data_IF_539315342868
#
_entry.id   IF_539315342868
#
_cell.length_a   1.000
_cell.length_b   1.000
_cell.length_c   1.000
_cell.angle_alpha   90.00
_cell.angle_beta   90.00
_cell.angle_gamma   90.00
#
_symmetry.space_group_name_H-M   'P 1'
#
loop_
_entity.id
_entity.type
_entity.pdbx_description
1 polymer ?
#
# COMPACT_ATOMS: atom_id res chain seq x y z
N UNK A 1 19.09 60.17 -19.39
CA UNK A 1 19.00 59.09 -18.38
C UNK A 1 17.94 57.95 -18.63
N UNK A 2 18.53 57.12 -18.66
CA UNK A 2 17.68 55.97 -19.03
C UNK A 2 17.82 54.86 -17.72
N UNK A 3 16.36 55.15 -17.41
CA UNK A 3 16.13 54.33 -16.24
C UNK A 3 16.15 52.49 -17.20
N UNK A 4 16.83 51.83 -16.62
CA UNK A 4 16.68 50.30 -16.68
C UNK A 4 15.44 50.11 -15.54
N UNK A 5 14.16 49.26 -15.86
CA UNK A 5 13.45 48.89 -15.20
C UNK A 5 13.42 47.07 -15.56
N UNK A 6 14.28 46.89 -14.76
CA UNK A 6 14.68 45.11 -14.77
C UNK A 6 13.21 44.77 -14.20
N UNK A 7 12.47 44.10 -15.16
CA UNK A 7 11.49 43.34 -15.47
C UNK A 7 11.46 41.72 -14.63
N UNK A 8 11.84 41.58 -12.99
CA UNK A 8 12.07 40.04 -12.59
C UNK A 8 11.11 39.55 -13.10
N UNK A 9 10.84 38.89 -14.34
CA UNK A 9 10.16 37.35 -14.46
C UNK A 9 9.88 36.73 -12.95
N UNK A 10 8.95 36.57 -12.52
CA UNK A 10 8.61 35.69 -11.57
C UNK A 10 8.39 34.52 -11.92
N UNK A 11 9.17 33.45 -11.63
CA UNK A 11 8.90 32.63 -12.35
C UNK A 11 7.57 31.91 -11.14
N UNK A 12 6.48 31.99 -11.98
CA UNK A 12 5.48 30.88 -11.30
C UNK A 12 5.63 29.50 -10.80
N UNK A 13 6.35 29.19 -9.98
CA UNK A 13 6.19 27.70 -9.98
C UNK A 13 4.84 26.95 -9.83
N UNK A 14 4.71 25.80 -10.76
CA UNK A 14 3.25 25.56 -10.77
C UNK A 14 3.44 24.78 -9.18
N UNK A 15 2.27 25.80 -8.77
CA UNK A 15 1.66 25.26 -7.49
C UNK A 15 1.06 24.08 -7.25
N UNK A 16 2.11 22.95 -6.92
CA UNK A 16 1.53 21.37 -6.75
C UNK A 16 0.19 21.31 -5.70
N UNK A 17 -0.25 21.11 -6.07
CA UNK A 17 -1.61 20.92 -5.07
C UNK A 17 -1.30 20.37 -4.39
N UNK A 18 -1.30 20.19 -2.75
CA UNK A 18 -0.92 19.14 -2.05
C UNK A 18 -1.82 18.46 -2.08
N UNK A 19 -1.88 17.37 -1.36
CA UNK A 19 -2.14 15.84 -1.87
C UNK A 19 -3.47 16.10 -1.10
N UNK A 20 -4.40 15.50 -1.58
CA UNK A 20 -5.65 15.62 -0.45
C UNK A 20 -5.30 14.90 1.02
N UNK A 21 -5.79 15.18 2.27
CA UNK A 21 -6.43 14.49 3.37
C UNK A 21 -6.40 12.74 3.00
N UNK A 22 -7.23 12.57 2.57
CA UNK A 22 -7.61 11.34 2.20
C UNK A 22 -6.37 10.50 1.69
N UNK A 23 -6.16 10.84 0.45
CA UNK A 23 -4.43 10.54 0.27
C UNK A 23 -3.75 10.50 0.57
N UNK A 24 -3.61 11.07 1.33
CA UNK A 24 -1.94 11.09 2.69
C UNK A 24 -2.37 9.95 3.65
N UNK A 25 -3.49 10.00 4.30
CA UNK A 25 -3.74 8.39 5.20
C UNK A 25 -4.12 7.62 4.36
N UNK A 26 -4.45 6.95 2.92
CA UNK A 26 -4.05 5.34 2.30
C UNK A 26 -2.74 5.89 2.29
N UNK A 27 -1.40 6.82 1.95
CA UNK A 27 -0.65 6.40 1.69
C UNK A 27 0.09 6.07 2.80
N UNK A 28 -0.11 6.64 4.08
CA UNK A 28 0.04 6.47 5.09
C UNK A 28 -0.33 4.67 6.45
N UNK A 29 -1.61 4.93 6.05
CA UNK A 29 -1.91 3.20 5.79
C UNK A 29 -0.92 2.13 5.05
N UNK A 30 -0.24 2.22 3.95
CA UNK A 30 0.44 1.45 3.62
C UNK A 30 2.16 1.49 4.03
N UNK A 31 2.78 2.56 4.84
CA UNK A 31 3.97 2.77 5.66
C UNK A 31 4.23 1.43 6.43
N UNK A 32 5.39 1.26 6.57
CA UNK A 32 6.36 0.23 7.17
C UNK A 32 7.68 0.85 8.09
N UNK A 33 8.09 0.27 9.19
CA UNK A 33 9.15 0.72 9.59
C UNK A 33 10.52 0.34 8.63
N UNK A 34 11.24 1.01 8.36
CA UNK A 34 12.22 1.24 7.34
C UNK A 34 13.07 0.14 7.23
N UNK A 35 13.65 -0.63 8.59
CA UNK A 35 14.14 -1.85 8.64
C UNK A 35 13.16 -2.96 8.75
N UNK A 36 12.02 -2.88 8.12
CA UNK A 36 10.99 -3.73 6.79
C UNK A 36 10.61 -4.15 5.49
N UNK A 37 11.77 -2.54 5.05
CA UNK A 37 12.04 -2.46 3.65
C UNK A 37 12.57 -3.69 2.89
N UNK A 38 13.76 -3.89 3.12
CA UNK A 38 14.51 -5.16 2.42
C UNK A 38 13.44 -6.31 2.35
N UNK A 39 12.43 -6.63 3.50
CA UNK A 39 11.70 -7.41 3.58
C UNK A 39 10.60 -7.57 2.41
N UNK A 40 9.91 -6.73 2.60
CA UNK A 40 8.57 -6.05 1.90
C UNK A 40 9.55 -6.14 0.11
N UNK A 41 10.56 -5.66 -0.24
CA UNK A 41 11.10 -5.78 -1.22
C UNK A 41 11.41 -6.90 -1.73
N UNK A 42 11.87 -7.94 -1.00
CA UNK A 42 11.89 -9.25 -1.34
C UNK A 42 10.69 -9.81 -1.43
N UNK A 43 9.55 -10.31 -0.59
CA UNK A 43 8.38 -10.46 -1.04
C UNK A 43 8.14 -9.88 -2.21
N UNK A 44 7.77 -8.48 -3.01
CA UNK A 44 7.60 -8.39 -3.47
C UNK A 44 7.65 -8.76 -5.14
N UNK A 45 9.49 -8.52 -5.12
CA UNK A 45 9.87 -9.57 -6.16
C UNK A 45 9.31 -10.91 -6.38
N UNK A 46 9.53 -12.06 -5.09
CA UNK A 46 9.38 -12.83 -5.12
C UNK A 46 7.95 -13.17 -5.59
N UNK A 47 6.78 -12.67 -4.96
CA UNK A 47 5.28 -12.86 -5.21
C UNK A 47 4.92 -12.61 -6.82
N UNK A 48 5.31 -11.11 -7.29
CA UNK A 48 4.87 -10.51 -8.46
C UNK A 48 5.52 -9.79 -9.02
N UNK A 49 6.81 -9.77 -8.64
CA UNK A 49 7.73 -8.73 -9.64
C UNK A 49 7.25 -7.27 -9.62
N UNK A 50 6.26 -7.22 -8.63
CA UNK A 50 5.63 -5.71 -8.14
C UNK A 50 4.58 -5.30 -9.04
N UNK A 51 3.81 -6.40 -9.54
CA UNK A 51 2.83 -6.39 -10.24
C UNK A 51 1.52 -6.50 -9.31
N UNK A 52 0.83 -5.35 -8.97
CA UNK A 52 -0.36 -5.34 -8.62
C UNK A 52 -1.54 -6.19 -9.22
N UNK A 53 -1.44 -6.36 -9.92
CA UNK A 53 -2.35 -6.94 -11.03
C UNK A 53 -2.36 -8.19 -10.90
N UNK A 54 -1.46 -8.91 -10.24
CA UNK A 54 -0.88 -10.61 -10.83
C UNK A 54 -1.84 -11.44 -10.12
N UNK A 55 -1.89 -12.59 -11.16
CA UNK A 55 -3.11 -13.80 -10.96
C UNK A 55 -2.14 -15.24 -10.67
N UNK A 56 -1.91 -15.95 -9.47
CA UNK A 56 -1.75 -16.98 -9.92
C UNK A 56 -2.51 -18.07 -10.43
N UNK A 57 -1.43 -18.97 -11.46
CA UNK A 57 -2.57 -19.70 -12.62
C UNK A 57 -2.70 -20.92 -11.96
N UNK A 58 -2.75 -21.10 -10.60
CA UNK A 58 -2.91 -22.06 -10.48
C UNK A 58 -3.67 -21.99 -8.85
N UNK A 59 -3.65 -21.19 -7.98
CA UNK A 59 -4.42 -20.89 -6.43
C UNK A 59 -5.33 -19.48 -6.94
N UNK A 60 -5.89 -19.22 -6.10
CA UNK A 60 -6.68 -18.13 -5.88
C UNK A 60 -5.41 -16.88 -5.35
N UNK A 61 -4.51 -17.08 -4.92
CA UNK A 61 -3.61 -16.01 -5.27
C UNK A 61 -3.26 -14.89 -6.17
N UNK A 62 -3.65 -13.48 -5.14
CA UNK A 62 -3.50 -12.43 -6.34
C UNK A 62 -2.82 -10.94 -5.43
N UNK A 63 -2.25 -10.21 -6.59
CA UNK A 63 -1.90 -9.03 -6.19
C UNK A 63 -0.21 -9.18 -6.33
N UNK A 64 0.25 -7.73 -5.58
CA UNK A 64 1.76 -7.37 -5.25
C UNK A 64 1.87 -8.43 -3.99
N UNK A 65 1.53 -8.84 -3.31
CA UNK A 65 1.83 -9.55 -2.13
C UNK A 65 1.10 -11.50 -2.06
N UNK A 66 1.26 -11.82 -3.45
CA UNK A 66 -0.35 -12.57 -3.61
C UNK A 66 -0.95 -13.86 -2.66
N UNK A 67 -1.69 -12.13 -1.70
CA UNK A 67 -3.06 -12.72 -0.86
C UNK A 67 -4.16 -13.80 -1.56
N UNK A 68 -4.29 -14.76 -0.92
CA UNK A 68 -5.41 -15.71 -1.78
C UNK A 68 -6.63 -15.46 -1.25
N UNK A 69 -6.89 -14.76 -2.50
CA UNK A 69 -8.33 -13.95 -2.64
C UNK A 69 -9.74 -14.63 -2.17
N UNK A 70 -9.90 -16.29 -2.75
CA UNK A 70 -10.98 -16.66 -1.90
C UNK A 70 -10.96 -16.85 -0.63
N UNK A 71 -9.82 -17.30 0.34
CA UNK A 71 -9.84 -17.47 1.58
C UNK A 71 -9.80 -16.45 2.48
N UNK A 72 -8.66 -14.62 1.97
CA UNK A 72 -8.06 -13.91 3.09
C UNK A 72 -8.79 -12.69 2.51
N UNK A 73 -9.91 -12.29 1.15
CA UNK A 73 -10.31 -11.04 0.60
C UNK A 73 -11.03 -10.14 2.08
N UNK A 74 -11.63 -11.35 2.85
CA UNK A 74 -12.40 -10.35 3.74
C UNK A 74 -11.22 -9.64 5.08
N UNK A 75 -10.18 -10.75 5.32
CA UNK A 75 -9.72 -10.40 6.07
C UNK A 75 -8.65 -9.32 5.96
N UNK A 76 -8.06 -9.74 4.85
CA UNK A 76 -7.24 -8.14 3.73
C UNK A 76 -7.81 -7.15 3.60
N UNK A 77 -9.41 -7.60 3.54
CA UNK A 77 -9.82 -5.86 3.71
C UNK A 77 -10.27 -5.60 5.24
N UNK A 78 -10.10 -5.76 6.24
CA UNK A 78 -10.27 -5.76 7.35
C UNK A 78 -9.07 -5.23 7.88
N UNK A 79 -7.66 -5.96 7.45
CA UNK A 79 -6.10 -4.95 7.63
C UNK A 79 -6.05 -3.98 7.47
N UNK A 80 -6.95 -3.51 5.75
CA UNK A 80 -7.09 -2.29 6.05
C UNK A 80 -7.84 -1.28 6.28
N UNK A 81 -8.72 -1.78 6.21
CA UNK A 81 -9.63 -1.18 7.21
C UNK A 81 -8.84 -0.42 8.57
N UNK A 82 -8.19 -1.37 9.24
CA UNK A 82 -7.54 -1.25 10.50
C UNK A 82 -6.43 -0.02 10.08
N UNK A 83 -5.79 -0.36 9.44
CA UNK A 83 -4.43 0.81 8.93
C UNK A 83 -5.19 2.03 8.47
N UNK A 84 -5.91 2.20 7.87
CA UNK A 84 -6.74 3.49 7.32
C UNK A 84 -6.99 4.21 8.59
N UNK A 85 -7.70 3.65 9.62
CA UNK A 85 -8.83 3.90 11.16
C UNK A 85 -7.47 4.19 11.94
N UNK A 86 -6.55 3.71 12.19
CA UNK A 86 -4.76 4.29 12.86
C UNK A 86 -4.41 5.50 11.84
N UNK A 87 -4.64 5.29 10.70
CA UNK A 87 -3.71 6.44 10.24
C UNK A 87 -4.70 7.71 10.12
N UNK A 88 -5.68 7.95 10.48
CA UNK A 88 -6.98 9.04 11.00
C UNK A 88 -7.90 9.07 10.43
N UNK A 89 -8.41 7.95 9.24
CA UNK A 89 -9.48 8.34 8.50
C UNK A 89 -10.81 7.86 8.86
N UNK A 90 -11.81 8.56 9.16
CA UNK A 90 -13.18 8.46 9.96
C UNK A 90 -13.72 7.50 9.81
N UNK A 91 -14.42 6.96 10.57
CA UNK A 91 -15.18 5.68 10.19
C UNK A 91 -15.93 5.33 9.43
N UNK A 92 -16.86 6.23 9.00
CA UNK A 92 -17.67 6.00 7.93
C UNK A 92 -16.99 5.88 6.60
N UNK A 93 -16.32 6.58 6.30
CA UNK A 93 -15.29 6.72 5.12
C UNK A 93 -14.54 5.63 5.06
N UNK A 94 -14.49 4.73 6.31
CA UNK A 94 -13.36 3.84 6.08
C UNK A 94 -13.77 2.42 6.17
N UNK A 95 -15.11 2.51 6.28
CA UNK A 95 -16.23 1.58 5.99
C UNK A 95 -16.62 1.70 4.71
N UNK A 96 -17.07 1.99 3.86
CA UNK A 96 -16.98 2.33 2.81
C UNK A 96 -16.40 1.74 2.09
N UNK A 97 -14.64 2.02 2.29
CA UNK A 97 -14.11 1.55 1.32
C UNK A 97 -14.04 0.11 1.89
N UNK A 98 -14.23 -0.31 3.09
CA UNK A 98 -14.11 -2.01 3.47
C UNK A 98 -14.87 -2.72 2.62
N UNK A 99 -16.49 -1.85 2.31
CA UNK A 99 -17.63 -2.71 2.11
C UNK A 99 -17.14 -2.92 0.72
N UNK A 100 -16.60 -1.92 -0.34
CA UNK A 100 -15.66 -1.82 -1.37
C UNK A 100 -15.07 -3.42 -1.90
N UNK A 101 -13.92 -2.88 -1.25
CA UNK A 101 -12.83 -4.27 -0.83
C UNK A 101 -13.10 -5.75 -0.85
N UNK A 102 -14.09 -5.80 0.38
CA UNK A 102 -15.08 -7.30 0.28
C UNK A 102 -15.12 -8.12 -1.16
N UNK A 103 -15.86 -7.23 -1.92
CA UNK A 103 -16.72 -7.36 -3.27
C UNK A 103 -16.04 -7.40 -4.58
N UNK A 104 -14.48 -6.80 -4.32
CA UNK A 104 -13.55 -6.56 -5.06
C UNK A 104 -12.50 -7.57 -5.32
N UNK A 105 -12.26 -8.28 -6.08
CA UNK A 105 -10.85 -9.57 -6.19
C UNK A 105 -9.44 -8.34 -5.66
N UNK A 106 -8.65 -9.34 -5.33
CA UNK A 106 -7.88 -8.38 -4.62
C UNK A 106 -6.97 -7.61 -5.74
N UNK A 107 -6.53 -8.18 -6.86
CA UNK A 107 -6.00 -7.58 -8.07
C UNK A 107 -6.58 -6.56 -8.68
N UNK A 108 -7.79 -6.15 -8.33
CA UNK A 108 -8.41 -5.06 -8.67
C UNK A 108 -7.93 -4.02 -7.62
N UNK A 109 -7.84 -3.97 -6.41
CA UNK A 109 -7.31 -3.04 -5.68
C UNK A 109 -6.74 -2.07 -5.94
N UNK A 110 -6.81 -0.83 -5.55
CA UNK A 110 -5.20 -0.41 -5.70
C UNK A 110 -4.12 -0.37 -5.04
N UNK A 111 -2.73 -0.56 -5.47
CA UNK A 111 -1.96 -0.53 -4.97
C UNK A 111 -1.62 -0.56 -3.59
N UNK A 112 -2.35 0.63 -3.38
CA UNK A 112 -2.04 1.22 -1.61
C UNK A 112 -2.90 0.81 -0.82
N UNK A 113 -4.13 -0.08 -1.08
CA UNK A 113 -4.91 -0.83 -0.51
C UNK A 113 -4.08 -2.05 -0.02
N UNK A 114 -3.35 -2.82 -1.02
CA UNK A 114 -2.64 -3.94 -1.40
C UNK A 114 -1.20 -3.92 -0.06
N UNK A 115 -0.60 -2.70 0.18
CA UNK A 115 0.17 -2.22 0.67
C UNK A 115 -0.24 -1.92 2.29
N UNK A 116 -1.20 -1.39 2.59
CA UNK A 116 -1.75 -1.56 3.59
C UNK A 116 -1.82 -3.19 4.51
N UNK A 117 -3.03 -3.81 3.44
CA UNK A 117 -3.11 -4.82 4.22
C UNK A 117 -1.64 -5.79 4.60
N UNK A 118 -0.47 -5.86 3.29
CA UNK A 118 0.42 -6.28 3.82
C UNK A 118 0.99 -5.61 5.24
N UNK A 119 1.20 -4.25 5.13
CA UNK A 119 1.55 -3.38 6.33
C UNK A 119 1.10 -4.11 8.01
N UNK A 120 -0.07 -4.62 7.98
CA UNK A 120 -0.75 -4.60 8.89
C UNK A 120 -0.55 -6.16 9.53
N UNK A 121 -0.40 -7.17 8.70
CA UNK A 121 0.25 -8.61 8.89
C UNK A 121 1.95 -8.49 9.17
N UNK A 122 2.43 -7.49 8.68
CA UNK A 122 4.17 -8.01 9.00
C UNK A 122 4.05 -7.11 10.35
N UNK A 123 3.18 -6.02 11.00
CA UNK A 123 3.60 -5.45 12.37
C UNK A 123 2.64 -6.27 13.12
N UNK A 124 2.25 -7.17 12.97
CA UNK A 124 1.54 -8.20 14.17
C UNK A 124 2.48 -9.53 14.57
N UNK A 125 2.89 -9.75 16.02
CA UNK A 125 4.08 -10.68 15.95
C UNK A 125 3.75 -12.15 14.79
N UNK A 126 4.92 -12.42 14.57
CA UNK A 126 5.08 -13.80 13.35
C UNK A 126 4.03 -13.55 12.26
N UNK A 127 3.40 -12.21 12.32
CA UNK A 127 2.83 -11.92 11.09
C UNK A 127 3.65 -12.43 9.34
N UNK A 128 4.99 -12.19 9.49
CA UNK A 128 5.84 -12.17 8.72
C UNK A 128 5.99 -13.35 7.70
N UNK A 129 5.76 -14.55 8.77
CA UNK A 129 5.62 -16.18 8.30
C UNK A 129 5.03 -16.45 7.69
N UNK A 130 3.40 -15.25 6.95
CA UNK A 130 2.73 -15.99 5.66
C UNK A 130 3.80 -15.73 4.64
N UNK A 131 4.82 -15.02 4.59
CA UNK A 131 5.46 -15.09 3.34
C UNK A 131 6.97 -15.99 3.60
N UNK A 132 6.91 -17.00 4.75
CA UNK A 132 8.21 -17.54 4.68
C UNK A 132 8.39 -18.78 3.78
N UNK A 133 7.17 -19.34 3.30
CA UNK A 133 7.23 -20.48 2.19
C UNK A 133 8.33 -19.93 1.26
N UNK A 134 9.13 -19.43 1.04
CA UNK A 134 10.33 -19.39 -0.07
C UNK A 134 11.12 -19.01 0.31
N UNK A 135 12.34 -18.93 -0.72
CA UNK A 135 13.63 -18.67 -0.17
C UNK A 135 13.80 -17.36 -0.11
N UNK A 136 14.56 -16.97 0.41
CA UNK A 136 15.94 -15.93 1.11
C UNK A 136 15.27 -14.86 1.46
N UNK A 137 14.04 -14.73 1.27
CA UNK A 137 13.23 -13.07 2.49
C UNK A 137 13.55 -13.11 3.67
N UNK A 138 13.28 -14.89 4.64
CA UNK A 138 13.47 -14.91 5.81
C UNK A 138 14.49 -14.29 6.74
N UNK A 139 16.03 -14.07 5.78
CA UNK A 139 17.07 -13.19 6.25
C UNK A 139 17.29 -12.12 6.29
N UNK A 140 15.70 -11.53 6.10
CA UNK A 140 15.82 -10.40 5.80
C UNK A 140 14.79 -9.36 6.65
N UNK A 141 14.19 -10.05 7.63
CA UNK A 141 13.08 -10.24 8.76
C UNK A 141 13.99 -9.39 9.65
N UNK A 142 13.90 -8.30 10.43
CA UNK A 142 14.81 -7.74 11.30
C UNK A 142 14.69 -8.13 12.93
#
# INVERSE_FOLDING_TARGET
>A
MLENLLFAASMIIPNEQPASTSARIVATAGRIPTAWEPFRDCVVNRESHGNPKAQNPVSSAQGKYQFLDNSWRRGAGWNVYNRLRDAGMPRPQARRILARLHQTPIKQWREEYQDAAFAFVILIPRGWRHWSGGHGCNTLVP
#
